data_IF_913941236283
#
_entry.id   IF_913941236283
#
_cell.length_a   1.000
_cell.length_b   1.000
_cell.length_c   1.000
_cell.angle_alpha   90.00
_cell.angle_beta   90.00
_cell.angle_gamma   90.00
#
_symmetry.space_group_name_H-M   'P 1'
#
loop_
_entity.id
_entity.type
_entity.pdbx_description
1 polymer ?
#
# COMPACT_ATOMS: atom_id res chain seq x y z
N UNK A 1 12.24 9.76 -35.71
CA UNK A 1 10.99 10.01 -35.70
C UNK A 1 10.35 10.70 -35.39
N UNK A 2 11.11 12.07 -34.43
CA UNK A 2 10.23 13.51 -34.46
C UNK A 2 10.85 14.39 -35.72
N UNK A 3 12.29 14.49 -36.07
CA UNK A 3 12.99 15.26 -36.91
C UNK A 3 12.60 14.79 -38.24
N UNK A 4 12.83 13.35 -38.43
CA UNK A 4 11.75 12.80 -39.96
C UNK A 4 10.66 13.13 -40.29
N UNK A 5 9.84 14.13 -39.33
CA UNK A 5 8.62 14.70 -39.59
C UNK A 5 8.08 15.96 -40.02
N UNK A 6 9.53 16.78 -38.95
CA UNK A 6 9.56 18.24 -38.96
C UNK A 6 9.34 18.97 -38.14
N UNK A 7 8.91 17.69 -36.17
CA UNK A 7 8.76 18.62 -35.71
C UNK A 7 9.87 18.77 -34.60
N UNK A 8 9.63 20.25 -34.81
CA UNK A 8 11.08 20.29 -33.51
C UNK A 8 10.30 20.24 -32.05
N UNK A 9 11.54 19.60 -31.03
CA UNK A 9 11.38 18.92 -29.61
C UNK A 9 12.10 20.25 -29.12
N UNK A 10 11.23 20.82 -28.25
CA UNK A 10 11.86 21.16 -27.37
C UNK A 10 12.74 21.30 -26.39
N UNK A 11 13.94 20.80 -26.41
CA UNK A 11 14.71 20.06 -25.89
C UNK A 11 14.59 20.45 -23.86
N UNK A 12 14.34 21.74 -24.28
CA UNK A 12 14.48 22.04 -22.58
C UNK A 12 12.68 21.94 -22.12
N UNK A 13 11.86 22.05 -22.88
CA UNK A 13 10.54 21.92 -22.00
C UNK A 13 10.73 20.29 -21.78
N UNK A 14 11.15 19.30 -22.57
CA UNK A 14 11.25 17.87 -22.04
C UNK A 14 11.97 17.67 -20.76
N UNK A 15 12.90 18.42 -20.85
CA UNK A 15 13.96 18.14 -19.34
C UNK A 15 13.15 18.85 -18.20
N UNK A 16 12.61 19.76 -18.38
CA UNK A 16 11.52 20.34 -17.28
C UNK A 16 10.48 19.12 -16.62
N UNK A 17 9.80 18.50 -18.00
CA UNK A 17 8.58 17.82 -18.40
C UNK A 17 9.03 16.44 -17.17
N UNK A 18 10.37 16.06 -17.95
CA UNK A 18 10.73 15.05 -17.27
C UNK A 18 11.95 15.34 -15.66
N UNK A 19 12.04 16.11 -15.24
CA UNK A 19 12.02 16.05 -13.56
C UNK A 19 10.85 16.75 -12.87
N UNK A 20 10.10 16.71 -13.37
CA UNK A 20 8.75 17.13 -12.77
C UNK A 20 8.03 15.96 -12.40
N UNK A 21 8.31 15.06 -13.86
CA UNK A 21 7.60 13.79 -13.76
C UNK A 21 8.76 12.76 -12.31
N UNK A 22 9.83 13.31 -12.41
CA UNK A 22 10.61 12.70 -11.56
C UNK A 22 10.52 12.89 -10.28
N UNK A 23 9.97 14.06 -9.92
CA UNK A 23 9.38 14.49 -8.62
C UNK A 23 8.86 14.29 -8.27
N UNK A 24 7.57 14.43 -8.50
CA UNK A 24 6.23 13.30 -8.75
C UNK A 24 6.31 11.96 -8.47
N UNK A 25 7.17 11.35 -9.29
CA UNK A 25 7.32 9.98 -8.95
C UNK A 25 7.98 9.60 -7.47
N UNK A 26 9.26 10.51 -7.01
CA UNK A 26 9.59 10.15 -5.76
C UNK A 26 8.48 10.68 -4.31
N UNK A 27 7.64 11.42 -4.39
CA UNK A 27 6.54 11.78 -3.79
C UNK A 27 5.75 10.34 -3.18
N UNK A 28 5.15 9.58 -3.89
CA UNK A 28 4.63 8.45 -4.19
C UNK A 28 5.17 7.28 -3.55
N UNK A 29 6.61 7.33 -3.53
CA UNK A 29 7.66 6.19 -3.12
C UNK A 29 7.36 6.10 -1.62
N UNK A 30 7.50 7.55 -1.11
CA UNK A 30 8.08 8.03 0.31
C UNK A 30 6.51 7.66 1.39
N UNK A 31 5.29 8.22 0.63
CA UNK A 31 4.30 7.36 1.61
C UNK A 31 4.07 5.83 1.58
N UNK A 32 3.89 5.01 0.71
CA UNK A 32 4.34 3.51 1.05
C UNK A 32 5.06 2.87 1.64
N UNK A 33 6.58 3.69 1.84
CA UNK A 33 6.74 3.23 3.11
C UNK A 33 6.35 3.73 4.54
N UNK A 34 5.71 4.64 4.85
CA UNK A 34 4.99 5.20 5.68
C UNK A 34 4.06 4.42 6.47
N UNK A 35 3.64 3.48 5.83
CA UNK A 35 2.43 2.55 7.16
C UNK A 35 3.61 1.20 7.24
N UNK A 36 3.04 0.68 8.64
CA UNK A 36 3.66 -0.17 9.19
C UNK A 36 3.36 -1.65 8.49
N UNK A 37 4.73 -2.24 7.94
CA UNK A 37 4.39 -3.59 7.73
C UNK A 37 4.68 -4.41 8.59
N UNK A 38 3.39 -6.03 8.10
CA UNK A 38 3.98 -6.88 8.66
C UNK A 38 4.92 -7.83 8.06
N UNK A 39 6.01 -8.29 8.78
CA UNK A 39 6.89 -9.28 8.48
C UNK A 39 6.73 -10.19 9.00
N UNK A 40 7.78 -11.33 8.42
CA UNK A 40 7.84 -12.78 9.15
C UNK A 40 7.53 -13.16 10.53
N UNK A 41 8.16 -12.30 11.55
CA UNK A 41 7.91 -12.56 12.94
C UNK A 41 6.46 -12.21 13.15
N UNK A 42 5.84 -10.79 12.91
CA UNK A 42 4.29 -10.84 13.17
C UNK A 42 3.65 -11.27 12.75
N UNK A 43 3.56 -11.84 11.48
CA UNK A 43 2.26 -13.21 10.83
C UNK A 43 2.79 -14.65 11.45
N UNK A 44 3.78 -14.82 12.36
CA UNK A 44 3.77 -15.90 13.26
C UNK A 44 3.43 -15.54 14.48
N UNK A 45 3.58 -14.29 15.05
CA UNK A 45 2.93 -13.74 15.88
C UNK A 45 0.99 -14.00 16.12
N UNK A 46 0.91 -13.49 14.82
CA UNK A 46 -0.88 -13.69 14.92
C UNK A 46 -1.14 -15.08 14.73
N UNK A 47 -0.45 -15.95 13.67
CA UNK A 47 -0.89 -17.29 13.79
C UNK A 47 -1.04 -18.62 15.24
N UNK A 48 0.17 -17.88 15.58
CA UNK A 48 0.56 -18.49 17.47
C UNK A 48 -0.06 -18.12 18.29
N UNK A 49 -0.42 -16.71 18.71
CA UNK A 49 -0.36 -16.08 19.56
C UNK A 49 -1.74 -15.67 19.77
N UNK A 50 -2.05 -14.70 18.56
CA UNK A 50 -3.18 -14.47 18.66
C UNK A 50 -4.66 -14.49 17.88
N UNK A 51 -4.12 -16.07 17.38
CA UNK A 51 -5.00 -17.45 16.09
C UNK A 51 -5.95 -16.60 15.25
N UNK A 52 -5.34 -15.62 14.96
CA UNK A 52 -5.99 -15.64 13.59
C UNK A 52 -5.70 -15.91 12.54
N UNK A 53 -6.66 -16.27 11.64
CA UNK A 53 -6.78 -17.33 10.22
C UNK A 53 -6.31 -16.40 9.30
N UNK A 54 -5.44 -16.97 8.25
CA UNK A 54 -5.32 -16.01 7.31
C UNK A 54 -6.51 -15.50 6.33
N UNK A 55 -6.29 -14.34 5.67
CA UNK A 55 -7.37 -13.07 5.60
C UNK A 55 -7.55 -14.20 4.17
N UNK A 56 -9.11 -13.74 4.19
CA UNK A 56 -9.86 -14.93 2.67
C UNK A 56 -10.07 -13.32 1.57
N UNK A 57 -9.05 -13.39 0.68
CA UNK A 57 -8.97 -12.32 -0.03
C UNK A 57 -9.77 -12.99 -1.41
N UNK A 58 -10.51 -13.71 -1.68
CA UNK A 58 -10.91 -14.50 -2.95
C UNK A 58 -12.09 -13.10 -3.48
N UNK A 59 -12.74 -12.24 -2.78
CA UNK A 59 -13.25 -11.56 -3.12
C UNK A 59 -12.58 -10.40 -4.13
N UNK A 60 -11.29 -10.38 -3.87
CA UNK A 60 -10.44 -9.75 -5.05
C UNK A 60 -10.34 -9.65 -6.42
N UNK A 61 -11.52 -10.96 -6.71
CA UNK A 61 -11.89 -11.74 -8.55
C UNK A 61 -13.16 -11.08 -8.51
N UNK A 62 -13.93 -10.39 -8.01
CA UNK A 62 -15.16 -10.39 -8.09
C UNK A 62 -15.88 -8.63 -7.57
N UNK A 63 -16.46 -8.59 -8.68
CA UNK A 63 -17.15 -6.87 -8.92
C UNK A 63 -17.79 -6.84 -7.72
N UNK A 64 -17.63 -5.65 -7.33
CA UNK A 64 -18.94 -5.24 -5.79
C UNK A 64 -17.76 -4.66 -4.48
N UNK A 65 -19.00 -4.87 -3.70
CA UNK A 65 -18.70 -4.24 -2.54
C UNK A 65 -18.20 -5.65 -1.60
N UNK A 66 -17.29 -5.56 -0.38
CA UNK A 66 -17.18 -6.39 0.15
C UNK A 66 -17.13 -6.46 1.73
N UNK A 67 -17.43 -6.82 2.64
CA UNK A 67 -17.54 -6.98 4.11
C UNK A 67 -16.55 -7.75 4.26
N UNK A 68 -15.58 -6.76 5.09
CA UNK A 68 -14.76 -7.51 6.23
C UNK A 68 -14.57 -7.01 7.94
N UNK A 69 -14.41 -7.96 8.58
CA UNK A 69 -14.27 -7.55 9.92
C UNK A 69 -13.03 -7.20 10.28
N UNK A 70 -13.17 -6.01 11.03
CA UNK A 70 -11.40 -5.87 11.68
C UNK A 70 -11.00 -6.36 12.94
N UNK A 71 -10.33 -7.55 12.46
CA UNK A 71 -9.78 -8.58 13.93
C UNK A 71 -8.60 -7.96 14.53
N UNK A 72 -7.81 -7.40 14.35
CA UNK A 72 -6.72 -6.37 14.94
C UNK A 72 -5.88 -5.19 14.25
N UNK A 73 -5.28 -4.57 14.90
CA UNK A 73 -4.95 -3.43 14.34
C UNK A 73 -2.92 -3.66 14.67
N UNK A 74 -2.37 -2.88 13.56
CA UNK A 74 -0.85 -3.16 13.88
C UNK A 74 -0.42 -2.04 13.83
N UNK A 75 0.82 -1.64 15.10
CA UNK A 75 0.69 0.38 14.69
C UNK A 75 2.43 0.02 14.40
N UNK A 76 2.72 -1.23 13.99
CA UNK A 76 3.99 -1.03 13.70
C UNK A 76 5.20 -1.63 14.85
N UNK A 77 4.71 -1.46 15.86
CA UNK A 77 5.11 -1.84 17.24
C UNK A 77 4.74 -3.60 17.95
N UNK A 78 3.25 -3.42 17.88
CA UNK A 78 2.51 -4.57 17.82
C UNK A 78 1.38 -4.58 18.06
N UNK A 79 0.33 -5.87 17.77
CA UNK A 79 -1.10 -5.49 17.82
C UNK A 79 -1.71 -5.37 18.89
N UNK A 80 -2.98 -4.16 18.56
CA UNK A 80 -4.06 -3.72 19.27
C UNK A 80 -5.62 -3.86 18.95
N UNK A 81 -6.85 -3.67 19.85
CA UNK A 81 -8.07 -3.57 19.52
C UNK A 81 -8.72 -2.59 18.87
N UNK A 82 -7.72 -1.45 19.61
CA UNK A 82 -8.71 -0.03 19.14
C UNK A 82 -7.59 1.20 19.01
N UNK A 83 -7.43 1.87 18.34
CA UNK A 83 -6.85 3.46 18.05
C UNK A 83 -6.84 4.05 19.55
N UNK A 84 -7.46 3.75 20.15
CA UNK A 84 -7.70 4.90 21.24
C UNK A 84 -6.54 5.47 22.11
N UNK A 85 -5.04 4.66 22.12
CA UNK A 85 -4.11 4.85 22.92
C UNK A 85 -3.38 4.96 21.88
N UNK A 86 -3.03 5.38 20.35
CA UNK A 86 -2.58 5.92 19.22
C UNK A 86 -2.49 7.13 18.77
N UNK A 87 -1.66 8.00 18.79
CA UNK A 87 -1.67 9.17 18.35
C UNK A 87 -2.19 9.59 17.29
N UNK A 88 -2.81 10.97 17.10
CA UNK A 88 -3.60 11.05 15.69
C UNK A 88 -2.76 11.45 14.71
N UNK A 89 -3.49 10.76 13.09
CA UNK A 89 -2.94 11.20 12.08
C UNK A 89 -1.03 9.51 12.24
N UNK A 90 -1.24 8.67 12.92
CA UNK A 90 -0.17 7.70 12.89
C UNK A 90 -0.57 7.19 11.95
N UNK A 91 0.17 6.75 11.62
CA UNK A 91 -0.39 5.31 10.20
C UNK A 91 -0.70 3.84 10.68
N UNK A 92 -1.21 3.08 11.05
CA UNK A 92 -1.01 2.19 11.26
C UNK A 92 -1.84 0.72 10.06
N UNK A 93 -1.51 -0.26 10.10
CA UNK A 93 -1.96 -1.23 9.40
C UNK A 93 -3.48 -2.34 10.04
N UNK A 94 -4.29 -2.28 9.41
CA UNK A 94 -5.44 -2.89 9.92
C UNK A 94 -5.35 -4.68 9.29
N UNK A 95 -5.76 -5.81 10.19
CA UNK A 95 -6.24 -6.87 10.15
C UNK A 95 -7.30 -7.46 9.43
N UNK A 96 -7.95 -7.88 8.32
CA UNK A 96 -9.27 -8.55 8.40
C UNK A 96 -9.24 -9.96 8.36
N UNK A 97 -10.17 -10.25 8.85
CA UNK A 97 -10.95 -11.67 8.04
C UNK A 97 -10.90 -11.90 6.74
N UNK A 98 -11.64 -11.04 5.92
CA UNK A 98 -12.04 -11.08 4.60
C UNK A 98 -11.62 -9.48 4.10
N UNK A 99 -11.63 -9.48 2.73
CA UNK A 99 -11.21 -8.31 1.76
C UNK A 99 -10.71 -8.59 0.32
N UNK A 100 -11.38 -7.45 -0.10
CA UNK A 100 -11.31 -7.42 -1.65
C UNK A 100 -10.11 -6.84 -2.12
N UNK A 101 -9.20 -6.10 -1.62
CA UNK A 101 -8.34 -5.47 -1.69
C UNK A 101 -7.23 -6.74 -2.27
N UNK A 102 -6.51 -6.10 -3.45
CA UNK A 102 -5.42 -6.52 -4.16
C UNK A 102 -4.14 -6.55 -3.20
N UNK A 103 -2.84 -7.90 -2.88
CA UNK A 103 -2.20 -7.50 -1.99
C UNK A 103 -1.26 -7.10 -3.26
N UNK A 104 0.06 -6.06 -3.24
CA UNK A 104 0.85 -5.97 -4.67
C UNK A 104 1.45 -7.05 -4.28
N UNK A 105 1.00 -8.00 -5.33
CA UNK A 105 2.07 -9.23 -5.97
C UNK A 105 2.23 -9.15 -7.56
N UNK A 106 3.49 -8.62 -7.67
CA UNK A 106 3.78 -9.06 -9.52
C UNK A 106 4.35 -7.71 -9.60
N UNK A 107 4.78 -6.87 -8.68
CA UNK A 107 5.27 -5.59 -9.53
C UNK A 107 4.55 -4.29 -9.82
N UNK A 108 3.41 -4.00 -9.60
CA UNK A 108 2.32 -3.28 -10.05
C UNK A 108 2.14 -2.69 -8.82
N UNK A 109 2.56 -1.36 -8.85
CA UNK A 109 2.55 0.08 -7.63
C UNK A 109 1.43 1.38 -8.90
#
# INVERSE_FOLDING_TARGET
MAEERGLQIDDEEVKVAQEKAREASKSVKSAIETFPKLDVHGIAELEQQHKVARTNDTDKYVKGDSKGKVQLIFDGKGFVKSTKDIAENTPISVILDKTNFYAEAGGQV
#
